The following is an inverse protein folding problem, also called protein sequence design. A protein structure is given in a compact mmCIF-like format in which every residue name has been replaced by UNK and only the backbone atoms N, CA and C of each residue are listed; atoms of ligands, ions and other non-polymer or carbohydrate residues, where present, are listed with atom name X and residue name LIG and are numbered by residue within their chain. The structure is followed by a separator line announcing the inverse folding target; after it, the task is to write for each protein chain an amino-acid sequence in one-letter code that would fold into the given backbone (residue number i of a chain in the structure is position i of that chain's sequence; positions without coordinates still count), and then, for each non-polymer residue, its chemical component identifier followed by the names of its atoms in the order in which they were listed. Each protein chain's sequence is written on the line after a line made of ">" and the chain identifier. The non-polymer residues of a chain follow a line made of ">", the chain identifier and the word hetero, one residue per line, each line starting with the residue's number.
data_IF_343536411735
#
_entry.id   IF_343536411735
#
_cell.length_a   1.000
_cell.length_b   1.000
_cell.length_c   1.000
_cell.angle_alpha   90.00
_cell.angle_beta   90.00
_cell.angle_gamma   90.00
#
_symmetry.space_group_name_H-M   'P 1'
#
loop_
_entity.id
_entity.type
_entity.pdbx_description
1 polymer ?
#
# COMPACT_ATOMS: atom_id res chain seq x y z
N UNK A 1 -16.12 10.80 -0.64
CA UNK A 1 -16.31 10.16 0.45
C UNK A 1 -15.11 9.85 1.14
N UNK A 2 -15.03 10.88 2.13
CA UNK A 2 -13.82 11.34 3.11
C UNK A 2 -14.08 10.02 4.27
N UNK A 3 -12.52 9.40 3.86
CA UNK A 3 -12.38 7.92 4.67
C UNK A 3 -12.25 7.91 6.12
N UNK A 4 -12.79 8.12 7.24
CA UNK A 4 -12.97 8.09 8.70
C UNK A 4 -11.72 8.31 9.61
N UNK A 5 -10.55 8.79 10.32
CA UNK A 5 -9.92 9.19 11.30
C UNK A 5 -9.21 7.66 11.78
N UNK A 6 -9.55 6.60 11.56
CA UNK A 6 -9.48 5.51 12.69
C UNK A 6 -8.29 4.53 11.65
N UNK A 7 -7.76 4.64 10.42
CA UNK A 7 -6.15 4.00 9.94
C UNK A 7 -4.91 4.75 10.46
N UNK A 8 -5.19 5.63 11.56
CA UNK A 8 -4.11 6.86 11.61
C UNK A 8 -2.63 6.15 12.50
N UNK A 9 -2.73 4.68 12.20
CA UNK A 9 -1.64 4.20 13.07
C UNK A 9 -1.16 3.19 12.40
N UNK A 10 -0.63 3.05 11.12
CA UNK A 10 -0.54 2.32 10.41
C UNK A 10 1.45 2.31 10.23
N UNK A 11 2.45 1.80 10.65
CA UNK A 11 3.70 2.39 10.86
C UNK A 11 4.33 1.65 9.62
N UNK A 12 4.04 1.19 9.27
CA UNK A 12 4.40 0.54 7.85
C UNK A 12 3.90 1.56 6.62
N UNK A 13 2.45 1.83 6.81
CA UNK A 13 2.52 3.26 5.50
C UNK A 13 3.07 4.07 6.19
N UNK A 14 3.45 4.87 7.40
CA UNK A 14 4.35 5.89 7.82
C UNK A 14 5.20 5.97 6.92
N UNK A 15 6.26 4.57 7.35
CA UNK A 15 7.05 4.54 6.87
C UNK A 15 7.47 4.83 5.66
N UNK A 16 6.66 3.99 4.54
CA UNK A 16 6.75 4.31 3.00
C UNK A 16 6.64 5.66 2.63
N UNK A 17 5.79 6.60 3.30
CA UNK A 17 5.58 8.29 3.39
C UNK A 17 6.79 8.69 3.31
N UNK A 18 7.49 8.14 4.72
CA UNK A 18 8.89 8.93 4.88
C UNK A 18 10.17 8.41 3.40
N UNK A 19 9.85 7.32 3.79
CA UNK A 19 11.10 6.99 2.90
C UNK A 19 10.82 7.11 0.95
N UNK A 20 9.59 7.14 0.60
CA UNK A 20 8.72 7.41 -0.34
C UNK A 20 8.92 9.42 -0.98
N UNK A 21 9.52 9.92 0.44
CA UNK A 21 9.50 11.47 0.40
C UNK A 21 8.63 12.12 -0.44
N UNK A 22 7.28 11.52 -0.32
CA UNK A 22 5.96 12.09 -0.56
C UNK A 22 5.50 12.63 1.08
N UNK A 23 4.34 13.85 0.80
CA UNK A 23 4.10 14.60 1.32
C UNK A 23 3.22 14.28 2.51
N UNK A 24 2.06 13.69 1.89
CA UNK A 24 1.12 12.79 2.65
C UNK A 24 0.51 11.19 2.33
N UNK A 25 0.24 10.41 3.02
CA UNK A 25 -0.07 9.22 3.06
C UNK A 25 -1.49 9.30 1.61
N UNK A 26 -2.10 9.68 1.39
CA UNK A 26 -2.71 9.95 0.20
C UNK A 26 -2.14 9.90 -1.01
N UNK A 27 -1.01 10.31 -1.19
CA UNK A 27 -0.20 10.43 -2.30
C UNK A 27 0.54 9.55 -2.80
N UNK A 28 1.10 7.95 -1.71
CA UNK A 28 1.22 7.05 -1.78
C UNK A 28 0.64 5.91 -2.94
N UNK A 29 -0.96 5.97 -3.07
CA UNK A 29 -1.39 5.23 -3.93
C UNK A 29 -1.42 5.89 -5.21
N UNK A 30 -1.19 7.31 -5.57
CA UNK A 30 -1.14 8.28 -6.63
C UNK A 30 -0.20 7.85 -7.76
N UNK A 31 -0.29 7.93 -9.08
CA UNK A 31 0.64 8.23 -9.99
C UNK A 31 1.81 7.49 -9.69
N UNK A 32 2.84 8.52 -9.70
CA UNK A 32 4.18 8.24 -9.62
C UNK A 32 4.81 7.60 -7.96
N UNK A 33 4.05 8.06 -7.04
CA UNK A 33 4.34 7.44 -5.52
C UNK A 33 3.99 5.98 -5.56
N UNK A 34 3.08 5.65 -5.99
CA UNK A 34 2.98 4.07 -6.32
C UNK A 34 4.00 2.95 -6.20
N UNK A 35 4.31 2.97 -7.63
CA UNK A 35 5.49 2.28 -7.83
C UNK A 35 6.12 2.39 -7.18
N UNK A 36 6.90 3.68 -6.38
CA UNK A 36 7.78 4.11 -5.64
C UNK A 36 7.71 3.35 -4.16
N UNK A 37 6.52 3.41 -3.59
CA UNK A 37 6.20 2.71 -2.44
C UNK A 37 6.29 1.37 -2.57
N UNK A 38 5.79 0.69 -3.81
CA UNK A 38 5.57 -0.52 -3.84
C UNK A 38 7.32 -1.46 -3.80
N UNK A 39 7.64 -0.71 -4.58
CA UNK A 39 9.58 -1.05 -4.42
C UNK A 39 10.22 -0.90 -2.96
N UNK A 40 9.76 -0.08 -2.52
CA UNK A 40 10.75 0.62 -1.11
C UNK A 40 9.79 -0.36 -0.41
N UNK A 41 8.61 -1.59 -0.52
CA UNK A 41 7.81 -2.35 0.50
C UNK A 41 8.75 -3.41 0.48
N UNK A 42 8.80 -3.66 -1.04
CA UNK A 42 9.47 -4.85 -1.43
C UNK A 42 11.17 -5.14 -0.75
N UNK A 43 11.47 -4.33 -0.55
CA UNK A 43 12.62 -3.88 0.57
C UNK A 43 12.59 -4.03 2.08
N UNK A 44 11.54 -3.48 2.70
CA UNK A 44 11.63 -3.65 4.15
C UNK A 44 11.78 -5.41 4.07
N UNK A 45 11.96 -5.59 5.75
CA UNK A 45 12.06 -7.10 5.98
C UNK A 45 10.77 -7.27 6.63
N UNK A 46 9.79 -8.30 6.32
CA UNK A 46 8.54 -8.70 6.12
C UNK A 46 8.33 -8.53 7.88
N UNK A 47 9.19 -9.40 8.64
CA UNK A 47 8.76 -9.69 10.03
C UNK A 47 8.81 -8.25 11.17
N UNK A 48 9.22 -7.17 10.38
CA UNK A 48 9.82 -6.01 11.23
C UNK A 48 8.55 -5.38 10.92
N UNK A 49 7.06 -5.65 10.52
CA UNK A 49 5.64 -4.86 10.47
C UNK A 49 4.64 -6.05 10.42
N UNK A 50 3.67 -5.80 11.65
CA UNK A 50 2.53 -7.08 11.79
C UNK A 50 2.21 -7.21 10.24
N UNK A 51 1.27 -8.54 10.64
CA UNK A 51 0.75 -8.80 9.14
C UNK A 51 -0.99 -7.96 8.75
N UNK A 52 -1.08 -7.50 10.14
CA UNK A 52 -2.48 -6.16 9.94
C UNK A 52 -2.04 -5.31 8.96
N UNK A 53 -0.74 -4.87 9.85
CA UNK A 53 -0.14 -3.73 8.74
C UNK A 53 0.32 -3.71 7.67
N UNK A 54 0.49 -4.61 6.94
CA UNK A 54 0.81 -5.40 5.88
C UNK A 54 -0.50 -5.18 5.16
N UNK A 55 -1.72 -6.07 5.14
CA UNK A 55 -2.99 -6.59 4.77
C UNK A 55 -3.56 -4.85 4.58
N UNK A 56 -3.26 -4.41 5.44
CA UNK A 56 -3.62 -2.59 5.30
C UNK A 56 -2.94 -1.78 4.47
N UNK A 57 -1.65 -1.82 4.60
CA UNK A 57 -1.02 -0.92 3.43
C UNK A 57 -1.40 -1.84 1.76
N UNK A 58 -1.39 -3.28 1.60
CA UNK A 58 -2.63 -3.44 0.45
C UNK A 58 -3.17 -3.15 -0.06
N UNK A 59 -4.45 -3.12 1.15
CA UNK A 59 -5.92 -2.32 1.06
C UNK A 59 -5.51 -1.19 0.46
N UNK A 60 -4.30 0.02 0.88
CA UNK A 60 -4.64 1.01 0.86
C UNK A 60 -3.84 1.44 -0.28
N UNK A 61 -2.14 1.03 -0.77
CA UNK A 61 -2.31 0.97 -1.77
C UNK A 61 -2.48 0.99 -3.21
N UNK A 62 -3.07 -0.69 -3.44
CA UNK A 62 -3.60 -0.81 -4.18
C UNK A 62 -5.08 -0.69 -5.04
N UNK A 63 -5.94 -0.26 -3.57
CA UNK A 63 -6.86 -0.54 -3.40
C UNK A 63 -8.00 -2.36 -3.47
N UNK A 64 -7.56 -3.29 -3.88
CA UNK A 64 -7.54 -4.58 -3.68
C UNK A 64 -7.99 -5.16 -2.51
N UNK A 65 -8.97 -5.97 -2.13
CA UNK A 65 -9.43 -6.29 -0.76
C UNK A 65 -9.15 -7.72 -0.17
N UNK A 66 -8.32 -7.73 -0.88
CA UNK A 66 -7.08 -9.48 -0.70
C UNK A 66 -6.50 -9.77 0.83
N UNK A 67 -7.12 -10.40 1.85
CA UNK A 67 -6.26 -10.98 3.03
C UNK A 67 -4.96 -12.28 2.85
N UNK A 68 -4.12 -11.41 2.89
CA UNK A 68 -3.07 -12.38 3.56
C UNK A 68 -2.64 -13.10 4.87
N UNK A 69 -2.41 -14.31 4.94
CA UNK A 69 -1.98 -14.92 6.20
C UNK A 69 -0.21 -15.07 6.41
N UNK A 70 0.77 -14.60 5.98
CA UNK A 70 1.83 -13.66 6.10
C UNK A 70 2.25 -12.92 5.72
N UNK A 71 3.19 -12.05 6.69
CA UNK A 71 4.04 -10.51 5.86
C UNK A 71 4.36 -10.89 4.52
N UNK A 72 5.03 -12.29 4.25
CA UNK A 72 5.65 -12.22 3.14
C UNK A 72 4.56 -12.13 2.00
N UNK A 73 4.00 -13.18 2.51
CA UNK A 73 2.90 -12.81 1.28
C UNK A 73 2.06 -11.34 0.80
N UNK A 74 2.15 -10.52 1.27
CA UNK A 74 1.77 -9.09 1.33
C UNK A 74 2.61 -8.79 0.79
N UNK A 75 4.10 -8.55 1.39
CA UNK A 75 5.00 -7.54 0.39
C UNK A 75 5.13 -8.61 -0.78
N UNK A 76 5.51 -9.68 -1.45
CA UNK A 76 5.58 -10.38 -2.46
C UNK A 76 4.24 -9.52 -3.58
N UNK A 77 3.22 -9.50 -3.13
CA UNK A 77 1.98 -9.13 -3.90
C UNK A 77 2.08 -7.72 -4.32
N UNK A 78 3.04 -6.69 -3.30
CA UNK A 78 3.17 -5.73 -3.04
C UNK A 78 4.41 -5.40 -4.48
N UNK A 79 5.13 -6.16 -4.53
CA UNK A 79 6.54 -6.19 -5.24
C UNK A 79 5.94 -6.36 -6.32
N UNK A 80 5.18 -7.66 -7.00
CA UNK A 80 4.62 -7.73 -8.39
C UNK A 80 3.42 -6.85 -8.89
N UNK A 81 2.84 -6.28 -8.13
CA UNK A 81 2.04 -5.12 -8.46
C UNK A 81 2.65 -3.73 -8.53
N UNK A 82 4.00 -3.73 -8.24
CA UNK A 82 4.15 -2.47 -8.72
C UNK A 82 4.30 -1.40 -9.63
N UNK A 83 4.00 -2.53 -11.20
CA UNK A 83 3.85 -1.76 -12.51
C UNK A 83 2.58 -1.88 -12.82
N UNK A 84 1.79 -2.45 -12.15
CA UNK A 84 -0.04 -2.55 -11.63
C UNK A 84 -0.32 -1.16 -11.64
N UNK A 85 -0.41 -0.15 -12.06
CA UNK A 85 -0.88 1.02 -11.93
C UNK A 85 -2.34 0.80 -12.22
N UNK A 86 -3.17 0.52 -10.81
CA UNK A 86 -4.10 1.12 -10.95
C UNK A 86 -4.64 2.31 -11.53
N UNK A 87 -4.77 2.69 -12.85
CA UNK A 87 -5.41 3.63 -13.37
C UNK A 87 -6.93 3.89 -13.35
N UNK A 88 -7.48 4.38 -12.75
CA UNK A 88 -9.25 4.27 -12.76
C UNK A 88 -9.83 4.40 -13.64
N UNK A 89 -10.04 3.08 -13.89
CA UNK A 89 -11.27 2.15 -15.10
C UNK A 89 -11.26 1.02 -14.40
N UNK A 90 -11.88 0.85 -14.00
CA UNK A 90 -13.22 0.65 -14.06
C UNK A 90 -14.13 0.32 -12.62
N UNK A 91 -14.50 1.95 -11.71
CA UNK A 91 -15.63 2.23 -11.12
C UNK A 91 -16.13 2.95 -12.22
N UNK A 92 -17.07 2.69 -13.14
CA UNK A 92 -17.92 3.97 -14.17
C UNK A 92 -18.70 2.13 -14.66
N UNK A 93 -19.82 1.86 -14.23
CA UNK A 93 -20.83 1.15 -14.44
C UNK A 93 -20.62 -0.02 -15.11
N UNK A 94 -21.07 -1.25 -14.30
CA UNK A 94 -22.10 -1.89 -14.63
C UNK A 94 -22.71 -2.71 -13.52
#
# INVERSE_FOLDING_TARGET
>A
MIRTKKDQNNKLLEYLVKEAGCQELSDLPSGFWFPVACFIAGSVKADQYSLREWNEAVRYLTGARVRFFSPQKAQKFLEENKDNFYTEIEVKKL
#
